data_IF_793655150866
#
_entry.id   IF_793655150866
#
_cell.length_a   1.000
_cell.length_b   1.000
_cell.length_c   1.000
_cell.angle_alpha   90.00
_cell.angle_beta   90.00
_cell.angle_gamma   90.00
#
_symmetry.space_group_name_H-M   'P 1'
#
loop_
_entity.id
_entity.type
_entity.pdbx_description
1 polymer ?
#
# COMPACT_ATOMS: atom_id res chain seq x y z
N UNK A 1 5.63 -64.51 4.41
CA UNK A 1 5.56 -63.21 3.68
C UNK A 1 5.03 -62.08 3.94
N UNK A 2 5.62 -60.68 4.20
CA UNK A 2 4.59 -59.69 5.10
C UNK A 2 4.97 -58.32 3.85
N UNK A 3 3.07 -58.76 3.29
CA UNK A 3 3.16 -56.71 2.95
C UNK A 3 3.10 -55.87 3.48
N UNK A 4 4.38 -55.07 3.01
CA UNK A 4 4.32 -54.22 3.44
C UNK A 4 3.56 -52.93 2.72
N UNK A 5 2.24 -52.28 3.29
CA UNK A 5 1.22 -51.00 2.90
C UNK A 5 2.26 -49.99 3.10
N UNK A 6 2.67 -49.23 1.49
CA UNK A 6 3.20 -48.09 1.37
C UNK A 6 2.33 -47.13 1.22
N UNK A 7 1.82 -46.23 2.98
CA UNK A 7 0.69 -44.99 2.89
C UNK A 7 1.56 -44.27 2.20
N UNK A 8 0.86 -43.59 0.88
CA UNK A 8 1.01 -42.52 0.19
C UNK A 8 0.39 -41.05 1.18
N UNK A 9 1.09 -40.25 1.37
CA UNK A 9 0.67 -39.42 2.21
C UNK A 9 1.23 -37.83 1.45
N UNK A 10 -0.49 -37.91 0.57
CA UNK A 10 -0.53 -36.92 -0.52
C UNK A 10 -0.56 -35.60 0.27
N UNK A 11 0.60 -35.10 0.51
CA UNK A 11 0.37 -33.81 0.82
C UNK A 11 -0.14 -32.38 0.28
N UNK A 12 -1.72 -32.07 0.74
CA UNK A 12 -2.25 -31.23 0.26
C UNK A 12 -1.73 -29.75 0.49
N UNK A 13 -1.22 -29.04 -0.90
CA UNK A 13 -0.57 -28.02 -0.62
C UNK A 13 -1.86 -26.86 -1.00
N UNK A 14 -2.43 -26.34 -0.33
CA UNK A 14 -3.33 -25.19 -0.53
C UNK A 14 -2.83 -23.66 -0.75
N UNK A 15 -2.96 -23.80 -2.13
CA UNK A 15 -2.66 -22.61 -2.86
C UNK A 15 -2.96 -21.32 -2.00
N UNK A 16 -2.22 -20.43 -1.52
CA UNK A 16 -2.01 -19.11 -0.67
C UNK A 16 -2.63 -17.94 -2.17
N UNK A 17 -4.15 -18.43 -1.36
CA UNK A 17 -4.84 -16.76 -2.68
C UNK A 17 -4.20 -15.55 -1.53
N UNK A 18 -3.51 -15.00 -2.19
CA UNK A 18 -3.06 -13.49 -1.49
C UNK A 18 -4.17 -12.52 -2.67
N UNK A 19 -4.53 -11.70 -1.58
CA UNK A 19 -5.31 -10.25 -2.05
C UNK A 19 -4.21 -10.01 -3.15
N UNK A 20 -5.43 -9.44 -3.84
CA UNK A 20 -4.15 -8.55 -5.46
C UNK A 20 -5.52 -7.15 -5.25
N UNK A 21 -6.48 -6.89 -4.55
CA UNK A 21 -6.58 -5.60 -4.55
C UNK A 21 -7.08 -5.33 -2.55
N UNK A 22 -6.59 -4.56 -2.09
CA UNK A 22 -7.49 -3.61 -1.18
C UNK A 22 -7.97 -2.63 -1.44
N UNK A 23 -9.39 -2.36 -0.74
CA UNK A 23 -10.21 -1.12 -1.10
C UNK A 23 -10.68 -0.81 0.21
N UNK A 24 -10.66 0.49 0.45
CA UNK A 24 -10.93 1.61 1.94
C UNK A 24 -12.08 2.31 1.65
N UNK A 25 -13.00 2.21 2.38
CA UNK A 25 -14.11 3.52 2.28
C UNK A 25 -13.21 4.07 3.39
N UNK A 26 -13.24 5.30 2.76
CA UNK A 26 -12.79 6.95 3.64
C UNK A 26 -14.30 7.46 3.56
N UNK A 27 -14.16 7.87 5.31
CA UNK A 27 -15.27 8.44 6.18
C UNK A 27 -14.55 9.87 7.21
N UNK A 28 -15.69 10.94 6.78
CA UNK A 28 -15.77 12.06 7.67
C UNK A 28 -16.59 11.99 8.56
N UNK A 29 -16.32 11.80 9.88
CA UNK A 29 -17.22 11.24 11.20
C UNK A 29 -17.75 9.81 10.47
N UNK A 30 -19.41 9.90 10.16
CA UNK A 30 -19.76 8.45 9.97
C UNK A 30 -20.27 8.78 8.27
N UNK A 31 -20.08 10.04 7.65
CA UNK A 31 -20.19 10.10 6.27
C UNK A 31 -19.77 9.47 5.46
N UNK A 32 -19.08 8.82 4.21
CA UNK A 32 -18.96 8.24 3.33
C UNK A 32 -18.60 9.22 2.73
N UNK A 33 -17.24 10.06 2.51
CA UNK A 33 -16.41 10.77 1.57
C UNK A 33 -16.13 10.56 0.17
N UNK A 34 -15.68 8.55 0.23
CA UNK A 34 -14.78 8.37 -0.90
C UNK A 34 -14.15 6.81 -0.61
N UNK A 35 -12.81 6.73 -1.47
CA UNK A 35 -12.40 5.31 -1.44
C UNK A 35 -10.87 5.87 -1.37
N UNK A 36 -10.29 4.65 -1.16
CA UNK A 36 -8.75 4.78 -1.50
C UNK A 36 -8.24 3.12 -1.67
N UNK A 37 -8.04 2.69 -3.01
CA UNK A 37 -7.99 1.41 -3.57
C UNK A 37 -6.23 1.17 -3.92
N UNK A 38 -6.04 -0.10 -3.86
CA UNK A 38 -4.56 -0.58 -3.69
C UNK A 38 -4.64 -1.84 -4.53
N UNK A 39 -4.39 -1.79 -6.16
CA UNK A 39 -3.90 -3.43 -6.85
C UNK A 39 -2.98 -3.27 -7.54
N UNK A 40 -2.32 -4.63 -7.19
CA UNK A 40 -1.00 -5.23 -7.09
C UNK A 40 -1.05 -6.18 -8.31
N UNK A 41 -0.44 -5.98 -9.04
CA UNK A 41 -0.55 -7.13 -10.55
C UNK A 41 0.66 -8.09 -10.30
N UNK A 42 0.41 -8.94 -11.30
CA UNK A 42 1.59 -10.32 -11.38
C UNK A 42 3.27 -9.89 -11.37
N UNK A 43 3.53 -8.67 -11.66
CA UNK A 43 4.78 -8.16 -12.04
C UNK A 43 5.32 -6.62 -10.96
N UNK A 44 4.49 -7.07 -10.14
CA UNK A 44 4.81 -6.25 -8.28
C UNK A 44 4.53 -4.72 -8.70
N UNK A 45 3.69 -4.52 -9.45
CA UNK A 45 3.38 -2.98 -10.10
C UNK A 45 2.22 -2.86 -8.82
N UNK A 46 2.31 -2.09 -7.78
CA UNK A 46 0.95 -1.63 -6.97
C UNK A 46 0.44 -0.39 -7.86
N UNK A 47 -0.88 -0.13 -7.98
CA UNK A 47 -1.45 0.79 -8.66
C UNK A 47 -2.14 1.66 -7.45
N UNK A 48 -1.81 2.88 -6.61
CA UNK A 48 -3.17 3.04 -6.00
C UNK A 48 -3.71 4.57 -5.84
N UNK A 49 -5.01 4.23 -5.54
CA UNK A 49 -5.90 5.60 -6.21
C UNK A 49 -6.71 5.58 -5.21
N UNK A 50 -7.02 7.10 -4.87
CA UNK A 50 -7.97 7.71 -4.32
C UNK A 50 -8.76 8.80 -4.87
N UNK A 51 -9.89 8.73 -4.23
CA UNK A 51 -10.84 10.26 -4.97
C UNK A 51 -11.93 10.16 -3.30
N UNK A 52 -11.94 11.40 -2.88
CA UNK A 52 -12.77 12.14 -1.93
C UNK A 52 -13.33 13.21 -2.44
N UNK A 53 -14.79 13.61 -1.86
CA UNK A 53 -15.33 14.37 -2.01
C UNK A 53 -16.26 14.96 -0.99
N UNK A 54 -16.12 16.03 -0.22
CA UNK A 54 -16.88 16.83 1.12
C UNK A 54 -17.42 17.71 0.57
N UNK A 55 -18.82 17.96 0.86
CA UNK A 55 -19.97 18.63 0.69
C UNK A 55 -20.38 19.53 2.08
N UNK A 56 -20.58 20.41 2.39
CA UNK A 56 -21.02 21.28 3.24
C UNK A 56 -22.23 22.07 2.34
N UNK A 57 -23.88 21.69 2.69
CA UNK A 57 -24.76 22.40 2.20
C UNK A 57 -24.51 22.05 0.25
N UNK A 58 -24.71 23.00 -0.41
CA UNK A 58 -24.60 23.27 -1.76
C UNK A 58 -22.92 23.61 -2.12
N UNK A 59 -22.05 23.62 -0.87
CA UNK A 59 -20.72 24.12 -1.80
C UNK A 59 -19.59 22.67 -1.60
N UNK A 60 -19.10 22.49 -2.49
CA UNK A 60 -17.83 21.36 -2.50
C UNK A 60 -16.87 21.81 -1.44
N UNK A 61 -16.66 21.54 -0.34
CA UNK A 61 -15.46 21.91 0.92
C UNK A 61 -14.26 21.36 0.62
N UNK A 62 -14.54 20.36 -0.17
CA UNK A 62 -12.82 19.32 0.05
C UNK A 62 -12.99 18.34 -1.13
N UNK A 63 -12.32 18.03 -2.20
CA UNK A 63 -11.99 17.12 -3.49
C UNK A 63 -10.32 17.26 -3.14
N UNK A 64 -10.03 15.86 -3.42
CA UNK A 64 -9.21 15.11 -3.47
C UNK A 64 -9.17 14.10 -4.39
N UNK A 65 -8.32 14.12 -5.06
CA UNK A 65 -7.71 12.86 -6.16
C UNK A 65 -6.64 12.48 -6.35
N UNK A 66 -5.80 11.39 -5.96
CA UNK A 66 -4.69 11.06 -5.53
C UNK A 66 -4.55 9.56 -6.87
N UNK A 67 -3.45 9.12 -6.99
CA UNK A 67 -2.90 7.94 -8.11
C UNK A 67 -1.38 8.06 -7.92
N UNK A 68 -0.87 6.99 -7.39
CA UNK A 68 0.36 6.39 -7.63
C UNK A 68 0.86 5.43 -8.09
N UNK A 69 1.89 5.29 -8.83
CA UNK A 69 2.28 3.39 -9.12
C UNK A 69 3.28 3.59 -8.90
N UNK A 70 3.76 2.45 -8.43
CA UNK A 70 5.34 1.47 -7.86
C UNK A 70 5.18 0.85 -8.15
N UNK A 71 6.28 0.70 -8.47
CA UNK A 71 7.12 -1.06 -9.44
C UNK A 71 8.61 -1.09 -7.59
N UNK A 72 7.76 -2.95 -7.55
CA UNK A 72 8.66 -3.28 -6.27
C UNK A 72 9.59 -4.51 -6.90
N UNK A 73 10.63 -4.72 -6.07
CA UNK A 73 11.50 -5.80 -6.70
C UNK A 73 12.22 -6.32 -5.20
N UNK A 74 11.76 -7.18 -4.71
CA UNK A 74 12.25 -8.26 -3.77
C UNK A 74 12.24 -7.74 -2.22
N UNK A 75 10.59 -6.67 -2.37
CA UNK A 75 10.00 -6.65 -1.65
C UNK A 75 10.68 -4.76 -1.32
N UNK A 76 11.15 -4.17 -2.15
CA UNK A 76 11.55 -2.89 -1.73
C UNK A 76 10.91 -1.92 -3.34
N UNK A 77 10.55 -0.80 -2.55
CA UNK A 77 10.56 0.42 -3.54
C UNK A 77 11.33 0.09 -4.72
N UNK A 78 11.39 0.30 -6.13
CA UNK A 78 12.30 0.50 -7.30
C UNK A 78 12.14 2.05 -8.11
N UNK A 79 10.27 2.31 -8.40
CA UNK A 79 10.58 3.26 -8.65
C UNK A 79 8.93 4.17 -8.21
N UNK A 80 8.41 4.92 -8.22
CA UNK A 80 7.47 5.71 -7.80
C UNK A 80 7.11 6.56 -8.75
N UNK A 81 6.18 6.86 -9.10
CA UNK A 81 5.60 8.09 -10.13
C UNK A 81 4.31 8.30 -9.30
N UNK A 82 3.93 9.55 -8.69
CA UNK A 82 2.42 9.83 -8.09
C UNK A 82 2.09 11.32 -8.72
N UNK A 83 0.65 11.61 -8.69
CA UNK A 83 0.29 12.46 -8.85
C UNK A 83 -1.09 12.77 -7.98
N UNK A 84 -1.27 14.00 -7.07
CA UNK A 84 -2.29 14.59 -6.09
C UNK A 84 -2.91 15.78 -6.59
N UNK A 85 -3.97 15.84 -6.94
CA UNK A 85 -4.45 16.96 -7.14
C UNK A 85 -5.51 17.01 -6.00
N UNK A 86 -5.61 18.06 -4.87
CA UNK A 86 -6.16 18.63 -3.45
C UNK A 86 -6.76 20.01 -3.61
N UNK A 87 -7.97 20.06 -3.78
CA UNK A 87 -8.79 21.30 -4.77
C UNK A 87 -7.80 21.36 -5.85
N UNK A 88 -7.28 22.86 -6.27
CA UNK A 88 -7.16 23.11 -7.01
C UNK A 88 -5.60 23.44 -6.83
N UNK A 89 -4.63 22.41 -5.83
CA UNK A 89 -3.32 22.47 -5.74
C UNK A 89 -3.00 20.81 -6.48
N UNK A 90 -1.91 20.93 -7.07
CA UNK A 90 -1.57 19.45 -7.62
C UNK A 90 0.12 19.50 -7.52
N UNK A 91 0.52 18.28 -6.95
CA UNK A 91 1.73 17.53 -6.59
C UNK A 91 2.40 16.13 -6.99
N UNK A 92 3.11 16.24 -7.52
CA UNK A 92 4.07 15.65 -8.31
C UNK A 92 5.02 14.88 -7.87
N UNK A 93 5.10 13.19 -7.29
CA UNK A 93 6.10 13.02 -6.76
C UNK A 93 6.93 12.02 -7.58
N UNK A 94 8.24 11.82 -7.59
CA UNK A 94 8.86 11.00 -8.55
C UNK A 94 10.02 9.88 -7.76
N UNK A 95 10.00 8.89 -8.00
CA UNK A 95 11.49 8.80 -6.56
C UNK A 95 11.89 7.28 -7.71
N UNK A 96 12.88 6.82 -7.94
CA UNK A 96 13.84 5.87 -8.51
C UNK A 96 14.89 5.27 -7.90
N UNK A 97 14.94 4.24 -7.61
CA UNK A 97 16.68 3.83 -7.20
C UNK A 97 17.62 3.33 -8.09
N UNK A 98 18.76 4.55 -7.66
CA UNK A 98 20.16 4.85 -8.62
C UNK A 98 20.78 4.70 -7.19
N UNK A 99 22.43 3.94 -7.86
CA UNK A 99 23.12 4.13 -6.88
C UNK A 99 23.23 3.26 -5.89
N UNK A 100 22.69 2.19 -5.40
CA UNK A 100 22.22 1.62 -4.24
C UNK A 100 21.28 2.77 -3.35
N UNK A 101 20.64 3.92 -3.85
CA UNK A 101 19.77 4.64 -2.58
C UNK A 101 18.20 5.02 -3.73
N UNK A 102 17.39 5.28 -2.93
CA UNK A 102 16.08 5.62 -3.44
C UNK A 102 15.81 6.75 -3.38
N UNK A 103 16.03 7.24 -4.85
CA UNK A 103 15.70 8.81 -5.44
C UNK A 103 15.08 9.34 -5.55
N UNK A 104 14.07 10.64 -4.25
CA UNK A 104 12.66 10.58 -4.39
C UNK A 104 12.56 12.47 -4.26
N UNK A 105 11.88 13.21 -4.91
CA UNK A 105 11.58 14.60 -5.20
C UNK A 105 9.95 14.58 -5.35
N UNK A 106 9.46 16.27 -5.22
CA UNK A 106 8.23 16.44 -5.72
C UNK A 106 7.90 17.38 -6.66
N UNK A 107 9.16 18.00 -6.69
CA UNK A 107 9.47 19.37 -7.59
C UNK A 107 9.85 20.63 -7.06
N UNK A 108 10.20 20.40 -5.01
CA UNK A 108 10.48 21.30 -4.39
C UNK A 108 11.73 20.99 -3.71
N UNK A 109 11.50 19.76 -3.48
CA UNK A 109 12.80 19.24 -2.26
C UNK A 109 12.72 17.82 -3.07
N UNK A 110 14.10 17.50 -3.14
CA UNK A 110 15.05 16.26 -3.33
C UNK A 110 15.80 15.31 -2.34
N UNK A 111 15.22 14.30 -2.11
CA UNK A 111 16.15 13.07 -0.97
C UNK A 111 16.59 12.27 -1.68
N UNK A 112 17.56 11.62 -0.74
CA UNK A 112 18.03 10.22 -0.85
C UNK A 112 17.58 9.45 0.24
N UNK A 113 17.36 8.36 -0.12
CA UNK A 113 16.21 7.48 0.69
C UNK A 113 17.24 6.21 0.53
N UNK A 114 17.44 5.18 1.85
CA UNK A 114 17.94 3.76 1.86
C UNK A 114 17.20 3.20 0.63
N UNK A 115 18.08 2.39 -0.03
CA UNK A 115 17.73 1.58 -1.47
C UNK A 115 16.56 0.42 -1.04
N UNK A 116 15.98 0.33 0.09
CA UNK A 116 15.15 -0.64 0.55
C UNK A 116 13.93 0.52 1.03
N UNK A 117 13.73 1.60 0.78
CA UNK A 117 12.03 2.36 0.75
C UNK A 117 10.88 1.49 0.60
N UNK A 118 10.03 1.93 1.66
CA UNK A 118 8.64 1.32 1.33
C UNK A 118 7.61 2.64 1.40
N UNK A 119 6.68 2.50 0.70
CA UNK A 119 5.96 3.49 1.13
C UNK A 119 4.71 2.68 1.73
N UNK A 120 3.32 3.01 1.78
CA UNK A 120 2.17 2.95 2.91
C UNK A 120 1.50 1.65 1.80
N UNK A 121 2.44 0.34 1.37
CA UNK A 121 2.36 -0.79 0.44
C UNK A 121 1.78 -2.04 1.38
N UNK A 122 0.38 -1.78 1.59
CA UNK A 122 -0.80 -2.61 2.82
C UNK A 122 -0.36 -4.06 2.08
N UNK A 123 -0.23 -4.37 0.47
CA UNK A 123 0.04 -5.96 0.21
C UNK A 123 1.61 -6.73 0.97
N UNK A 124 2.56 -5.78 1.17
CA UNK A 124 3.64 -5.91 2.04
C UNK A 124 3.69 -5.84 3.55
N UNK A 125 3.76 -6.95 4.03
CA UNK A 125 3.59 -7.34 5.36
C UNK A 125 5.00 -6.80 6.11
N UNK A 126 6.05 -6.26 5.78
CA UNK A 126 7.13 -5.94 5.89
C UNK A 126 7.24 -4.46 6.46
N UNK A 127 6.24 -3.77 5.88
CA UNK A 127 5.66 -2.17 6.10
C UNK A 127 5.34 -2.43 7.85
N UNK A 128 4.89 -3.71 8.68
CA UNK A 128 4.88 -3.79 10.02
C UNK A 128 6.34 -3.51 10.86
N UNK A 129 7.43 -3.97 9.95
CA UNK A 129 8.80 -3.84 10.62
C UNK A 129 9.27 -2.44 10.21
N UNK A 130 9.10 -1.27 9.56
CA UNK A 130 9.29 -0.12 9.10
C UNK A 130 9.44 1.09 10.50
N UNK A 131 10.55 1.68 10.40
CA UNK A 131 10.37 3.09 11.45
C UNK A 131 10.09 4.13 10.71
N UNK A 132 10.18 4.23 9.26
CA UNK A 132 9.74 4.94 8.54
C UNK A 132 9.19 4.68 7.18
N UNK A 133 8.19 5.98 6.78
CA UNK A 133 7.80 5.20 5.55
C UNK A 133 7.56 6.47 4.47
N UNK A 134 8.02 6.15 3.11
CA UNK A 134 7.92 7.36 2.41
C UNK A 134 5.94 7.92 1.88
N UNK A 135 6.03 8.51 2.45
CA UNK A 135 4.23 9.72 1.61
C UNK A 135 4.21 9.70 0.06
N UNK A 136 4.10 9.08 -0.84
CA UNK A 136 3.57 8.93 -2.31
C UNK A 136 2.39 10.51 -2.48
N UNK A 137 2.24 11.08 -1.90
CA UNK A 137 1.28 12.40 -1.90
C UNK A 137 2.33 13.22 -2.09
N UNK A 138 3.37 13.47 -1.04
CA UNK A 138 4.20 15.07 -1.26
C UNK A 138 5.70 14.22 -0.89
N UNK A 139 6.32 13.01 -1.13
CA UNK A 139 7.72 12.49 -0.89
C UNK A 139 8.29 13.20 0.47
N UNK A 140 7.16 13.32 1.32
CA UNK A 140 7.50 13.32 2.94
C UNK A 140 8.12 12.06 3.37
N UNK A 141 9.14 11.28 4.26
CA UNK A 141 9.81 10.35 4.95
C UNK A 141 9.57 10.32 6.60
N UNK A 142 8.22 10.28 6.54
CA UNK A 142 7.43 10.03 7.77
C UNK A 142 8.46 8.77 8.91
N UNK A 143 8.09 9.26 10.43
CA UNK A 143 8.48 8.22 11.19
C UNK A 143 7.13 7.42 11.58
N UNK A 144 7.58 6.19 11.79
CA UNK A 144 6.25 5.37 12.04
C UNK A 144 6.49 4.37 13.17
N UNK A 145 5.70 3.99 14.14
CA UNK A 145 5.58 3.23 15.39
C UNK A 145 4.11 2.54 15.14
N UNK A 146 4.84 1.20 15.10
CA UNK A 146 4.22 -0.22 15.02
C UNK A 146 3.96 -1.29 16.48
N UNK A 147 3.11 -1.43 17.25
CA UNK A 147 3.15 -2.16 18.34
C UNK A 147 1.85 -3.07 18.30
N UNK A 148 2.46 -4.39 18.24
CA UNK A 148 1.31 -5.31 18.46
C UNK A 148 0.51 -4.95 20.00
N UNK A 149 -0.82 -4.27 19.56
CA UNK A 149 -2.08 -4.43 20.60
C UNK A 149 -2.37 -5.67 21.27
N UNK A 150 -2.80 -6.92 20.47
CA UNK A 150 -3.27 -7.65 20.72
C UNK A 150 -4.15 -9.12 19.39
N UNK A 151 -4.93 -10.00 20.17
CA UNK A 151 -5.12 -11.17 19.00
C UNK A 151 -6.48 -11.12 19.24
N UNK A 152 -7.05 -10.84 17.80
CA UNK A 152 -8.67 -10.11 18.14
C UNK A 152 -8.54 -11.99 17.15
N UNK A 153 -9.81 -12.70 17.01
CA UNK A 153 -10.49 -13.81 16.50
C UNK A 153 -11.19 -13.12 15.30
N UNK A 154 -10.91 -13.38 14.14
CA UNK A 154 -11.94 -12.34 13.32
C UNK A 154 -13.25 -13.60 12.41
N UNK A 155 -14.34 -13.01 12.23
CA UNK A 155 -15.28 -14.36 11.67
C UNK A 155 -15.30 -13.58 10.05
N UNK A 156 -14.29 -14.96 9.29
CA UNK A 156 -13.93 -14.97 7.84
C UNK A 156 -14.95 -15.64 7.48
N UNK A 157 -16.55 -14.99 6.59
CA UNK A 157 -17.50 -15.90 6.14
C UNK A 157 -17.87 -17.07 6.63
N UNK A 158 -18.44 -16.96 7.79
CA UNK A 158 -18.99 -17.57 8.32
C UNK A 158 -17.68 -18.76 9.35
N UNK A 159 -16.55 -18.35 9.83
CA UNK A 159 -15.79 -19.04 10.08
C UNK A 159 -14.79 -18.57 11.00
N UNK A 160 -14.85 -19.06 12.14
CA UNK A 160 -13.25 -18.59 13.07
C UNK A 160 -12.41 -18.73 12.76
#
# INVERSE_FOLDING_TARGET
MKTLFFAIFTLLVSPSVMAREWAFDVYLDKTKIGQHTFKLNNAQELVSQAKFNVKVLFINAYQYQHKAVENWQNSCLKNLEANTVENDITTKVKGQLSDGNFVVENGAEKQSLPSCAMTFAYWNQKILQQSKLLNPQNAEWLDTKISKVGTEMLDVKGKK
#
